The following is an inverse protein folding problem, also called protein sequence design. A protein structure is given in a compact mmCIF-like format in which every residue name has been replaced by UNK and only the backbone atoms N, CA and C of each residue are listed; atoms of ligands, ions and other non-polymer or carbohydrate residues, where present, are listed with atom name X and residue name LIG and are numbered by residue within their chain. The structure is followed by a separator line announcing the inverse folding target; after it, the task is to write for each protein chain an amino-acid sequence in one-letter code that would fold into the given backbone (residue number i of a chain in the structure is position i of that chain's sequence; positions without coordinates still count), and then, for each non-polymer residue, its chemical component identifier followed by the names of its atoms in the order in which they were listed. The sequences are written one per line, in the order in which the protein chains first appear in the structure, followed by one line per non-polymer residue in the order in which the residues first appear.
data_IF_461547132176
#
_entry.id   IF_461547132176
#
_cell.length_a   1.000
_cell.length_b   1.000
_cell.length_c   1.000
_cell.angle_alpha   90.00
_cell.angle_beta   90.00
_cell.angle_gamma   90.00
#
_symmetry.space_group_name_H-M   'P 1'
#
loop_
_entity.id
_entity.type
_entity.pdbx_description
1 polymer ?
#
# COMPACT_ATOMS: atom_id res chain seq x y z
N UNK A 1 -25.70 2.69 7.85
CA UNK A 1 -24.82 3.57 7.30
C UNK A 1 -24.63 2.87 5.63
N UNK A 2 -24.77 4.58 4.40
CA UNK A 2 -24.47 3.73 3.53
C UNK A 2 -23.31 4.65 2.70
N UNK A 3 -22.73 3.38 2.10
CA UNK A 3 -21.07 4.12 1.75
C UNK A 3 -21.39 3.90 0.08
N UNK A 4 -20.37 5.02 -0.20
CA UNK A 4 -20.13 4.88 -1.92
C UNK A 4 -18.58 4.45 -2.19
N UNK A 5 -18.51 3.39 -3.04
CA UNK A 5 -17.26 2.34 -2.97
C UNK A 5 -16.99 3.32 -4.97
N UNK A 6 -15.79 4.01 -4.97
CA UNK A 6 -15.15 4.12 -6.19
C UNK A 6 -13.44 3.16 -6.12
N UNK A 7 -13.85 2.35 -7.29
CA UNK A 7 -12.85 1.41 -7.60
C UNK A 7 -13.49 0.40 -6.73
N UNK A 8 -13.18 -0.82 -7.53
CA UNK A 8 -13.69 -2.12 -7.62
C UNK A 8 -12.27 -3.57 -7.61
N UNK A 9 -11.78 -2.72 -7.73
CA UNK A 9 -10.00 -3.57 -7.91
C UNK A 9 -10.30 -4.55 -7.16
N UNK A 10 -8.69 -5.16 -6.44
CA UNK A 10 -8.44 -6.23 -5.64
C UNK A 10 -8.88 -5.82 -4.30
N UNK A 11 -8.15 -4.43 -4.01
CA UNK A 11 -8.55 -3.95 -2.71
C UNK A 11 -10.08 -3.38 -2.16
N UNK A 12 -10.43 -2.67 -3.28
CA UNK A 12 -11.54 -1.87 -3.02
C UNK A 12 -12.57 -2.95 -2.65
N UNK A 13 -12.66 -4.04 -4.15
CA UNK A 13 -13.99 -5.12 -4.03
C UNK A 13 -13.88 -5.93 -2.49
N UNK A 14 -12.62 -6.02 -2.20
CA UNK A 14 -12.93 -6.70 -0.72
C UNK A 14 -13.14 -5.89 0.63
N UNK A 15 -12.62 -5.13 0.16
CA UNK A 15 -13.11 -3.71 1.36
C UNK A 15 -14.81 -3.35 1.13
N UNK A 16 -14.97 -3.28 0.04
CA UNK A 16 -16.81 -3.01 -0.03
C UNK A 16 -17.47 -4.24 0.16
N UNK A 17 -17.33 -5.82 -0.11
CA UNK A 17 -17.50 -6.54 0.67
C UNK A 17 -17.55 -6.87 2.00
N UNK A 18 -16.57 -6.41 2.41
CA UNK A 18 -16.21 -6.45 4.01
C UNK A 18 -17.51 -5.37 4.87
N UNK A 19 -17.52 -4.38 4.06
CA UNK A 19 -18.49 -3.59 4.82
C UNK A 19 -19.75 -3.81 4.54
N UNK A 20 -20.12 -4.69 3.41
CA UNK A 20 -21.43 -5.22 3.31
C UNK A 20 -21.48 -6.76 4.23
N UNK A 21 -20.70 -7.38 4.80
CA UNK A 21 -20.69 -8.35 6.16
C UNK A 21 -21.24 -7.87 6.70
N UNK A 22 -20.61 -6.34 7.24
CA UNK A 22 -20.54 -5.76 8.74
C UNK A 22 -21.78 -4.73 8.69
N UNK A 23 -22.86 -4.58 7.54
CA UNK A 23 -24.20 -4.52 7.39
C UNK A 23 -24.38 -2.91 6.93
N UNK A 24 -23.43 -2.55 6.41
CA UNK A 24 -23.56 -1.01 5.48
C UNK A 24 -24.02 -1.37 3.66
N UNK A 25 -24.67 -0.86 3.75
CA UNK A 25 -25.28 -0.22 2.22
C UNK A 25 -24.31 0.15 1.15
N UNK A 26 -23.31 -0.55 0.46
CA UNK A 26 -22.70 0.28 -0.11
C UNK A 26 -23.32 0.04 -1.85
N UNK A 27 -22.93 1.07 -2.10
CA UNK A 27 -22.91 1.32 -3.99
C UNK A 27 -21.87 1.64 -4.38
N UNK A 28 -21.42 0.86 -5.20
CA UNK A 28 -20.15 0.57 -5.86
C UNK A 28 -20.24 1.27 -7.36
N UNK A 29 -18.67 1.62 -8.14
CA UNK A 29 -18.56 2.01 -9.43
C UNK A 29 -17.18 1.91 -9.61
N UNK A 30 -17.10 1.26 -10.70
CA UNK A 30 -15.57 0.55 -11.27
C UNK A 30 -15.63 0.70 -12.97
N UNK A 31 -15.03 1.76 -13.51
CA UNK A 31 -15.09 2.28 -14.60
C UNK A 31 -14.99 0.15 -15.90
N UNK A 32 -14.23 -0.34 -15.05
CA UNK A 32 -14.02 -1.98 -16.03
C UNK A 32 -15.43 -2.60 -15.58
N UNK A 33 -16.55 -1.85 -15.29
CA UNK A 33 -17.72 -2.35 -15.12
C UNK A 33 -17.69 -4.06 -14.23
N UNK A 34 -16.82 -3.77 -13.06
CA UNK A 34 -17.17 -5.05 -12.10
C UNK A 34 -18.30 -5.04 -11.86
N UNK A 35 -18.79 -6.46 -11.50
CA UNK A 35 -20.22 -6.78 -10.95
C UNK A 35 -19.84 -7.95 -10.11
N UNK A 36 -21.18 -7.54 -9.32
CA UNK A 36 -21.14 -8.57 -7.94
C UNK A 36 -22.49 -8.68 -7.70
N UNK A 37 -23.34 -9.58 -6.89
CA UNK A 37 -24.37 -10.11 -6.25
C UNK A 37 -24.88 -9.58 -4.80
N UNK A 38 -23.38 -9.31 -4.07
CA UNK A 38 -23.22 -8.95 -2.23
C UNK A 38 -23.72 -7.84 -2.43
N UNK A 39 -23.79 -6.92 -3.53
CA UNK A 39 -23.90 -5.50 -2.98
C UNK A 39 -24.40 -4.55 -4.41
N UNK A 40 -24.82 -3.53 -4.41
CA UNK A 40 -25.80 -2.88 -5.64
C UNK A 40 -24.25 -2.23 -6.44
N UNK A 41 -23.97 -1.85 -7.72
CA UNK A 41 -23.37 -1.39 -8.53
C UNK A 41 -23.75 -0.72 -9.47
N UNK A 42 -23.26 0.54 -9.62
CA UNK A 42 -23.97 1.85 -10.62
C UNK A 42 -22.56 1.95 -11.65
N UNK A 43 -23.38 2.28 -12.60
CA UNK A 43 -22.81 2.56 -14.35
C UNK A 43 -22.02 3.88 -14.58
N UNK A 44 -21.98 4.65 -13.21
CA UNK A 44 -21.42 6.08 -13.15
C UNK A 44 -21.31 6.79 -11.74
N UNK A 45 -20.09 7.45 -11.77
CA UNK A 45 -19.75 7.94 -10.27
C UNK A 45 -20.98 8.68 -10.05
N UNK A 46 -21.94 9.31 -10.88
CA UNK A 46 -22.87 10.23 -10.53
C UNK A 46 -23.80 9.52 -9.72
N UNK A 47 -24.04 8.29 -10.56
CA UNK A 47 -25.16 7.52 -10.31
C UNK A 47 -24.96 6.62 -8.31
N UNK A 48 -23.46 6.46 -7.91
CA UNK A 48 -23.41 6.10 -6.87
C UNK A 48 -23.51 7.53 -6.01
N UNK A 49 -23.49 8.91 -6.21
CA UNK A 49 -23.31 9.79 -5.54
C UNK A 49 -24.97 10.04 -5.34
N UNK A 50 -25.85 9.93 -6.23
CA UNK A 50 -27.51 10.44 -6.23
C UNK A 50 -28.33 9.13 -5.58
N UNK A 51 -27.76 7.90 -5.67
CA UNK A 51 -28.01 7.07 -5.13
C UNK A 51 -27.61 6.79 -3.61
N UNK A 52 -26.66 7.75 -3.12
CA UNK A 52 -26.82 7.94 -1.24
C UNK A 52 -27.63 8.88 -0.60
N UNK A 53 -27.64 8.73 0.47
CA UNK A 53 -28.46 9.85 1.20
C UNK A 53 -27.16 10.63 1.70
N UNK A 54 -27.93 11.97 2.32
CA UNK A 54 -26.95 12.90 2.76
C UNK A 54 -26.89 12.60 4.68
N UNK A 55 -25.50 13.33 5.26
CA UNK A 55 -23.98 13.65 4.46
C UNK A 55 -23.76 12.09 4.18
N UNK A 56 -23.29 12.17 2.68
CA UNK A 56 -22.73 11.14 2.06
C UNK A 56 -21.33 10.80 2.26
N UNK A 57 -21.14 9.27 2.39
CA UNK A 57 -19.88 8.94 2.38
C UNK A 57 -19.24 8.67 1.27
N UNK A 58 -18.05 8.53 0.43
CA UNK A 58 -17.48 7.94 -0.39
C UNK A 58 -16.27 7.91 -0.48
N UNK A 59 -15.95 6.42 -0.24
CA UNK A 59 -14.74 5.46 -0.12
C UNK A 59 -14.00 5.57 -1.47
N UNK A 60 -12.87 6.20 -1.93
CA UNK A 60 -11.86 6.12 -3.12
C UNK A 60 -10.85 5.21 -3.53
N UNK A 61 -10.93 3.91 -3.83
CA UNK A 61 -9.67 2.88 -3.71
C UNK A 61 -9.51 2.69 -5.57
N UNK A 62 -8.83 4.08 -6.09
CA UNK A 62 -8.00 3.98 -7.23
C UNK A 62 -6.74 4.20 -7.17
N UNK A 63 -6.03 4.04 -8.37
CA UNK A 63 -4.93 4.18 -8.21
C UNK A 63 -4.61 5.43 -7.55
N UNK A 64 -3.05 5.66 -7.20
CA UNK A 64 -2.23 7.00 -6.97
C UNK A 64 -1.98 7.56 -8.11
N UNK A 65 -2.39 9.04 -8.32
CA UNK A 65 -1.90 10.04 -9.07
C UNK A 65 -3.02 10.47 -9.71
N UNK A 66 -2.87 10.78 -11.34
CA UNK A 66 -3.82 11.59 -12.37
C UNK A 66 -5.13 10.65 -12.22
N UNK A 67 -5.38 9.58 -11.90
CA UNK A 67 -6.60 8.68 -11.71
C UNK A 67 -7.43 9.51 -10.42
N UNK A 68 -6.56 9.40 -9.35
CA UNK A 68 -7.04 9.33 -7.87
C UNK A 68 -7.61 11.31 -8.15
N UNK A 69 -6.69 11.96 -8.65
CA UNK A 69 -7.61 13.62 -9.01
C UNK A 69 -8.32 13.50 -9.95
N UNK A 70 -8.61 12.74 -11.10
CA UNK A 70 -9.82 12.98 -11.79
C UNK A 70 -11.07 12.56 -10.89
N UNK A 71 -11.15 11.41 -10.35
CA UNK A 71 -11.74 10.87 -9.59
C UNK A 71 -12.45 12.06 -8.68
N UNK A 72 -11.48 12.65 -7.27
CA UNK A 72 -11.57 13.50 -6.61
C UNK A 72 -11.82 14.96 -7.18
N UNK A 73 -11.80 15.40 -8.43
CA UNK A 73 -12.11 16.63 -9.22
C UNK A 73 -14.09 16.49 -9.13
N UNK A 74 -14.27 15.05 -9.87
CA UNK A 74 -15.37 15.19 -10.16
C UNK A 74 -16.41 15.09 -8.95
N UNK A 75 -15.72 14.27 -7.69
CA UNK A 75 -16.47 14.54 -6.52
C UNK A 75 -16.16 15.25 -6.24
N UNK A 76 -15.57 16.40 -5.89
CA UNK A 76 -15.61 18.13 -5.47
C UNK A 76 -16.96 18.86 -6.42
N UNK A 77 -17.21 18.13 -7.51
CA UNK A 77 -18.17 18.88 -8.06
C UNK A 77 -19.70 18.42 -7.88
N UNK A 78 -19.76 17.09 -7.34
CA UNK A 78 -21.17 16.14 -6.97
C UNK A 78 -21.16 16.40 -5.37
N UNK A 79 -20.47 16.81 -4.43
CA UNK A 79 -20.81 16.21 -3.33
C UNK A 79 -21.25 17.76 -2.95
N UNK A 80 -21.97 17.73 -1.14
CA UNK A 80 -22.70 19.08 -0.94
C UNK A 80 -21.65 19.12 0.07
N UNK A 81 -21.67 20.24 0.97
CA UNK A 81 -21.50 20.69 2.51
C UNK A 81 -21.87 19.79 3.22
N UNK A 82 -21.09 19.00 4.10
CA UNK A 82 -21.61 18.32 4.93
C UNK A 82 -20.95 16.59 4.72
N UNK A 83 -20.54 16.27 3.14
CA UNK A 83 -20.26 15.06 2.44
C UNK A 83 -18.85 14.85 3.39
N UNK A 84 -19.03 13.35 2.96
CA UNK A 84 -17.30 12.89 3.78
C UNK A 84 -17.09 11.99 2.36
N UNK A 85 -15.68 12.32 1.98
CA UNK A 85 -14.76 11.90 1.08
C UNK A 85 -13.23 11.16 2.08
N UNK A 86 -13.14 9.72 1.46
CA UNK A 86 -11.94 8.90 1.66
C UNK A 86 -11.29 8.56 0.49
N UNK A 87 -9.75 9.12 0.25
CA UNK A 87 -8.92 8.94 -0.61
C UNK A 87 -8.26 7.29 0.42
N UNK A 88 -8.38 6.04 0.17
CA UNK A 88 -8.04 4.77 0.46
C UNK A 88 -7.18 4.63 -0.50
N UNK A 89 -6.41 5.24 -1.10
CA UNK A 89 -5.87 4.62 -2.02
C UNK A 89 -4.24 5.08 -1.29
N UNK A 90 -2.84 4.63 -2.22
CA UNK A 90 -1.51 4.97 -1.51
C UNK A 90 -1.31 6.53 -2.46
N UNK A 91 -1.76 7.53 -1.62
CA UNK A 91 -1.51 8.76 -2.36
C UNK A 91 -0.11 9.26 -1.50
N UNK A 92 0.49 10.18 -2.34
CA UNK A 92 1.93 10.75 -1.35
C UNK A 92 0.80 11.78 -0.46
N UNK A 93 1.44 12.00 0.57
CA UNK A 93 0.69 12.67 2.37
C UNK A 93 0.65 14.19 1.69
N UNK A 94 1.49 14.88 0.82
CA UNK A 94 1.43 16.02 0.55
C UNK A 94 0.48 16.43 -0.54
N UNK A 95 0.16 15.34 -1.24
CA UNK A 95 -1.08 16.01 -2.05
C UNK A 95 -2.40 15.42 -1.34
N UNK A 96 -2.56 15.09 -0.35
CA UNK A 96 -3.68 14.63 0.48
C UNK A 96 -4.23 15.72 1.44
N UNK A 97 -2.89 16.71 1.81
CA UNK A 97 -3.03 18.17 2.58
C UNK A 97 -3.50 18.39 1.22
N UNK A 98 -2.87 18.70 0.54
CA UNK A 98 -3.79 19.87 -0.96
C UNK A 98 -4.94 19.99 -0.91
N UNK A 99 -5.48 18.50 -1.22
CA UNK A 99 -6.64 18.11 -1.76
C UNK A 99 -8.25 18.05 -0.51
N UNK A 100 -7.19 17.69 0.82
CA UNK A 100 -8.21 18.43 2.28
C UNK A 100 -8.07 19.84 1.76
N UNK A 101 -7.61 20.50 1.79
CA UNK A 101 -7.65 22.01 1.70
C UNK A 101 -8.58 22.59 0.95
N UNK A 102 -8.53 21.49 -0.69
CA UNK A 102 -9.80 21.74 -1.76
C UNK A 102 -11.38 21.30 -1.70
N UNK A 103 -11.38 20.48 -0.93
CA UNK A 103 -12.46 19.97 -0.12
C UNK A 103 -13.33 20.96 0.97
N UNK A 104 -12.66 21.31 2.03
CA UNK A 104 -12.81 22.66 2.47
C UNK A 104 -13.37 23.50 2.22
N UNK A 105 -12.61 24.15 1.04
CA UNK A 105 -13.29 25.37 0.50
C UNK A 105 -15.16 24.65 0.11
N UNK A 106 -15.64 24.01 -0.15
CA UNK A 106 -16.83 23.55 -0.17
C UNK A 106 -17.62 22.68 1.15
N UNK A 107 -16.71 22.93 2.26
CA UNK A 107 -17.27 22.36 3.66
C UNK A 107 -17.90 20.85 3.82
N UNK A 108 -16.89 19.84 2.24
CA UNK A 108 -16.69 18.76 1.91
C UNK A 108 -15.80 18.42 3.31
N UNK A 109 -15.77 17.14 4.03
CA UNK A 109 -14.88 16.74 4.65
C UNK A 109 -13.97 15.12 4.07
N UNK A 110 -12.59 15.46 3.99
CA UNK A 110 -11.66 14.93 3.76
C UNK A 110 -10.88 14.27 4.29
N UNK A 111 -10.59 12.85 4.30
CA UNK A 111 -10.11 11.53 5.23
C UNK A 111 -8.66 11.15 3.80
N UNK A 112 -7.85 10.84 4.25
CA UNK A 112 -6.51 10.36 4.02
C UNK A 112 -6.58 9.03 4.98
N UNK A 113 -6.50 7.39 4.19
CA UNK A 113 -6.64 5.97 4.77
C UNK A 113 -5.60 5.23 4.31
N UNK A 114 -4.72 5.25 4.55
CA UNK A 114 -3.60 3.84 4.65
C UNK A 114 -3.86 2.77 4.93
N UNK A 115 -4.50 1.86 4.21
CA UNK A 115 -5.50 0.21 4.49
C UNK A 115 -3.98 -0.69 3.80
N UNK A 116 -3.08 -1.35 5.10
CA UNK A 116 -2.14 -2.52 5.34
C UNK A 116 -2.93 -3.58 5.35
N UNK A 117 -2.42 -4.76 4.97
CA UNK A 117 -2.85 -6.17 5.08
C UNK A 117 -3.32 -6.92 3.88
N UNK A 118 -3.11 -6.21 2.73
CA UNK A 118 -2.63 -6.53 1.61
C UNK A 118 -4.45 -6.91 1.33
N UNK A 119 -4.95 -7.74 0.33
CA UNK A 119 -6.41 -8.60 0.22
C UNK A 119 -6.85 -9.08 1.34
N UNK A 120 -6.07 -10.02 1.86
CA UNK A 120 -7.13 -10.93 2.88
C UNK A 120 -7.10 -9.89 4.07
N UNK A 121 -6.14 -9.19 4.14
CA UNK A 121 -6.78 -7.55 4.84
C UNK A 121 -8.00 -6.92 4.74
N UNK A 122 -8.39 -6.89 3.31
CA UNK A 122 -9.22 -5.97 3.01
C UNK A 122 -10.69 -6.65 3.37
N UNK A 123 -10.54 -7.96 3.54
CA UNK A 123 -11.62 -8.91 3.04
C UNK A 123 -12.32 -9.11 4.65
N UNK A 124 -11.01 -9.49 5.41
CA UNK A 124 -11.23 -10.08 6.85
C UNK A 124 -10.50 -9.53 7.86
N UNK A 125 -10.44 -8.31 7.77
CA UNK A 125 -10.06 -7.28 9.11
C UNK A 125 -8.61 -6.49 8.62
N UNK A 126 -8.49 -5.24 7.69
CA UNK A 126 -7.42 -4.00 7.61
C UNK A 126 -6.64 -3.78 9.05
N UNK A 127 -5.73 -2.98 8.43
CA UNK A 127 -4.98 -2.04 9.11
C UNK A 127 -5.16 -0.84 8.66
N UNK A 128 -5.59 0.37 9.25
CA UNK A 128 -6.18 1.48 8.68
C UNK A 128 -5.72 2.48 9.79
N UNK A 129 -4.77 3.63 8.59
CA UNK A 129 -3.94 4.36 9.10
C UNK A 129 -4.88 5.62 8.45
N UNK A 130 -6.02 6.87 9.34
CA UNK A 130 -6.56 7.42 9.04
C UNK A 130 -6.19 9.00 9.90
N UNK A 131 -5.78 9.87 8.78
CA UNK A 131 -5.91 11.47 8.71
C UNK A 131 -7.23 12.10 8.39
N UNK A 132 -7.63 13.41 8.88
CA UNK A 132 -8.66 14.00 8.54
C UNK A 132 -8.84 14.77 9.89
N UNK A 133 -10.24 15.57 9.43
CA UNK A 133 -10.46 16.73 10.45
C UNK A 133 -11.60 15.11 11.85
N UNK A 134 -11.21 15.92 12.95
CA UNK A 134 -11.77 14.94 14.14
C UNK A 134 -12.86 15.09 14.42
N UNK A 135 -13.55 15.86 14.21
CA UNK A 135 -15.34 15.90 14.49
C UNK A 135 -15.79 15.61 13.77
N UNK A 136 -15.25 15.18 12.23
CA UNK A 136 -16.22 14.45 10.99
C UNK A 136 -15.38 13.07 11.52
N UNK A 137 -14.35 12.95 11.72
CA UNK A 137 -13.79 11.61 12.05
C UNK A 137 -14.73 10.66 13.12
N UNK A 138 -15.15 11.19 14.19
CA UNK A 138 -16.00 10.83 15.22
C UNK A 138 -18.05 10.07 14.65
N UNK A 139 -17.74 10.74 13.66
CA UNK A 139 -19.46 10.53 12.52
C UNK A 139 -19.05 8.71 11.99
N UNK A 140 -17.73 8.74 11.63
CA UNK A 140 -17.53 7.50 10.47
C UNK A 140 -16.59 6.49 11.06
N UNK A 141 -16.01 7.11 12.70
CA UNK A 141 -15.16 5.78 13.23
C UNK A 141 -15.56 4.08 13.44
N UNK A 142 -16.66 4.33 13.30
CA UNK A 142 -17.34 2.91 13.35
C UNK A 142 -17.43 2.15 11.88
N UNK A 143 -17.19 3.02 11.08
CA UNK A 143 -16.50 2.02 9.52
C UNK A 143 -15.62 1.69 9.77
N UNK A 144 -14.55 2.39 10.38
CA UNK A 144 -13.15 1.65 10.34
C UNK A 144 -12.37 0.71 11.37
N UNK A 145 -13.61 1.03 12.10
CA UNK A 145 -13.46 -0.25 13.56
C UNK A 145 -13.99 -1.80 12.60
N UNK A 146 -15.41 -1.33 12.26
CA UNK A 146 -16.02 -2.77 11.19
C UNK A 146 -14.96 -3.28 10.14
N UNK A 147 -14.14 -2.36 9.68
CA UNK A 147 -13.28 -3.39 8.43
C UNK A 147 -11.89 -3.87 9.26
N UNK A 148 -11.49 -3.36 10.10
CA UNK A 148 -10.42 -3.50 10.81
C UNK A 148 -10.43 -4.71 11.73
N UNK A 149 -9.17 -5.34 12.15
CA UNK A 149 -8.63 -6.64 13.20
C UNK A 149 -9.45 -5.29 14.17
N UNK A 150 -9.02 -6.44 15.46
CA UNK A 150 -9.16 -6.00 17.16
C UNK A 150 -7.95 -4.95 16.81
N UNK A 151 -7.80 -3.70 17.33
CA UNK A 151 -6.72 -2.89 17.37
C UNK A 151 -6.27 -2.47 16.16
N UNK A 152 -6.89 -2.27 15.05
CA UNK A 152 -6.34 -2.75 13.60
C UNK A 152 -6.45 -1.17 12.80
N UNK A 153 -7.24 -0.19 13.89
CA UNK A 153 -7.12 1.37 13.42
C UNK A 153 -6.32 2.03 14.13
N UNK A 154 -6.30 3.22 13.60
CA UNK A 154 -6.00 4.62 14.37
C UNK A 154 -6.39 5.99 13.71
N UNK A 155 -6.82 6.70 14.11
CA UNK A 155 -6.28 8.30 13.83
C UNK A 155 -5.62 8.90 14.45
N UNK A 156 -4.51 9.08 13.45
CA UNK A 156 -3.34 9.59 13.28
C UNK A 156 -3.07 10.75 13.53
N UNK A 157 -4.15 12.23 13.28
CA UNK A 157 -3.98 13.25 12.88
C UNK A 157 -4.82 14.02 12.28
N UNK A 158 -4.41 15.30 11.60
CA UNK A 158 -4.45 15.99 10.69
C UNK A 158 -4.20 15.50 9.22
N UNK A 159 -5.44 15.87 8.34
CA UNK A 159 -5.35 15.53 6.74
C UNK A 159 -3.73 15.19 6.31
N UNK A 160 -3.20 14.41 5.62
CA UNK A 160 -1.81 13.85 5.54
C UNK A 160 -1.49 12.36 6.60
N UNK A 161 -1.90 12.88 7.53
CA UNK A 161 -1.00 11.96 8.73
C UNK A 161 -1.11 10.38 8.50
N UNK A 162 -2.50 9.82 7.49
CA UNK A 162 -3.07 8.86 7.20
C UNK A 162 -2.22 8.03 6.59
N UNK A 163 -1.96 9.15 5.48
CA UNK A 163 -0.73 8.61 3.79
C UNK A 163 0.28 8.47 4.61
N UNK A 164 0.90 9.54 5.47
CA UNK A 164 2.32 9.71 5.96
C UNK A 164 2.79 8.70 7.10
N UNK A 165 1.71 8.37 7.93
CA UNK A 165 1.87 7.13 8.48
C UNK A 165 1.76 5.70 7.74
N UNK A 166 1.21 5.80 6.63
CA UNK A 166 0.79 4.43 5.87
C UNK A 166 2.59 4.48 4.95
N UNK A 167 2.65 5.44 4.22
CA UNK A 167 4.37 5.84 3.57
C UNK A 167 5.52 5.19 4.34
N UNK A 168 5.39 5.45 5.68
CA UNK A 168 6.28 4.63 6.87
C UNK A 168 6.28 3.67 6.88
N UNK A 169 5.19 2.64 7.27
CA UNK A 169 5.13 1.52 7.30
C UNK A 169 5.17 1.06 6.36
N UNK A 170 5.20 1.49 4.64
CA UNK A 170 5.90 0.46 3.45
C UNK A 170 7.11 0.59 3.60
N UNK A 171 7.88 1.54 3.86
CA UNK A 171 8.95 2.17 4.56
C UNK A 171 9.66 0.82 5.05
N UNK A 172 9.29 0.90 6.27
CA UNK A 172 9.61 -0.66 7.04
C UNK A 172 9.65 -1.56 6.37
N UNK A 173 8.23 -1.93 5.82
CA UNK A 173 8.27 -3.24 4.91
C UNK A 173 9.38 -3.42 3.90
N UNK A 174 9.76 -2.82 3.48
CA UNK A 174 10.82 -3.02 2.39
C UNK A 174 11.79 -3.09 3.08
N UNK A 175 12.64 -2.50 4.24
CA UNK A 175 13.49 -3.33 4.89
C UNK A 175 13.51 -4.46 5.26
N UNK A 176 12.10 -5.49 5.98
CA UNK A 176 11.95 -6.17 6.36
C UNK A 176 12.19 -7.71 5.86
N UNK A 177 11.54 -7.53 4.33
CA UNK A 177 11.08 -8.21 3.05
C UNK A 177 13.06 -8.34 2.56
N UNK A 178 13.89 -7.31 2.74
CA UNK A 178 15.15 -7.03 2.05
C UNK A 178 16.03 -8.28 3.16
N UNK A 179 15.88 -7.62 4.14
CA UNK A 179 16.51 -8.23 5.37
C UNK A 179 16.22 -9.95 5.35
N UNK A 180 15.33 -10.29 5.48
CA UNK A 180 14.50 -11.27 5.18
C UNK A 180 15.18 -12.57 4.01
N UNK A 181 15.14 -11.30 3.06
CA UNK A 181 15.94 -12.05 1.67
C UNK A 181 17.21 -12.28 1.92
N UNK A 182 17.73 -11.49 2.08
CA UNK A 182 19.16 -11.61 1.99
C UNK A 182 20.03 -12.60 3.49
N UNK A 183 18.93 -13.19 4.63
CA UNK A 183 19.19 -14.19 5.47
C UNK A 183 19.05 -15.45 4.79
N UNK A 184 17.89 -15.45 3.74
CA UNK A 184 17.30 -16.89 2.65
C UNK A 184 18.89 -17.33 1.92
N UNK A 185 19.09 -16.11 0.80
CA UNK A 185 20.35 -16.15 -0.15
C UNK A 185 21.48 -16.55 0.47
N UNK A 186 21.75 -16.42 2.53
CA UNK A 186 22.75 -16.94 2.68
C UNK A 186 22.40 -18.38 2.95
N UNK A 187 21.44 -18.84 3.60
CA UNK A 187 21.13 -20.05 3.89
C UNK A 187 21.59 -20.75 2.29
N UNK A 188 20.72 -20.59 1.39
CA UNK A 188 20.80 -21.04 -0.10
C UNK A 188 22.53 -21.30 -0.60
N UNK A 189 23.56 -20.21 -0.28
CA UNK A 189 24.68 -20.54 -0.55
C UNK A 189 25.61 -20.94 0.23
N UNK A 190 24.94 -21.60 1.29
CA UNK A 190 25.79 -22.09 2.64
C UNK A 190 26.27 -23.92 2.37
N UNK A 191 27.28 -24.31 3.02
CA UNK A 191 27.73 -25.63 2.64
C UNK A 191 26.42 -26.30 3.26
N UNK A 192 24.94 -26.20 4.13
CA UNK A 192 24.16 -26.85 4.37
C UNK A 192 22.70 -26.85 3.07
N UNK A 193 22.26 -28.12 3.55
CA UNK A 193 21.06 -28.06 2.53
C UNK A 193 20.20 -27.82 3.71
N UNK A 194 19.48 -26.91 4.21
CA UNK A 194 18.49 -26.31 4.07
C UNK A 194 16.87 -26.52 3.79
N UNK A 195 15.93 -26.96 4.23
CA UNK A 195 14.84 -26.88 4.08
C UNK A 195 13.95 -25.50 4.34
N UNK A 196 13.80 -24.24 3.49
CA UNK A 196 13.80 -23.39 3.83
C UNK A 196 12.17 -22.85 3.79
N UNK A 197 11.38 -23.59 3.68
CA UNK A 197 9.85 -24.18 4.40
C UNK A 197 9.98 -24.17 5.88
N UNK A 198 10.79 -25.30 6.08
CA UNK A 198 11.07 -25.46 7.56
C UNK A 198 11.78 -24.62 8.43
N UNK A 199 13.08 -23.98 7.85
CA UNK A 199 13.13 -22.94 8.25
C UNK A 199 12.47 -21.58 8.75
N UNK A 200 11.75 -20.97 7.86
CA UNK A 200 10.75 -20.33 7.91
C UNK A 200 9.48 -20.31 8.80
N UNK A 201 9.21 -21.50 8.53
CA UNK A 201 8.27 -22.14 9.97
C UNK A 201 8.78 -22.07 11.19
N UNK A 202 9.78 -22.60 11.19
CA UNK A 202 10.54 -22.43 12.67
C UNK A 202 11.04 -21.12 13.40
N UNK A 203 11.59 -20.42 12.40
CA UNK A 203 11.36 -18.82 12.95
C UNK A 203 10.06 -17.81 13.19
N UNK A 204 9.30 -18.64 12.77
CA UNK A 204 7.81 -17.94 12.58
C UNK A 204 7.59 -17.82 14.17
N UNK A 205 7.97 -19.14 14.81
CA UNK A 205 7.21 -19.66 16.27
C UNK A 205 8.26 -20.07 17.09
N UNK A 206 8.04 -18.95 17.70
CA UNK A 206 9.13 -18.27 19.14
C UNK A 206 10.13 -17.36 18.96
N UNK A 207 10.72 -17.44 17.59
CA UNK A 207 11.84 -16.73 17.42
C UNK A 207 11.54 -14.87 17.29
N UNK A 208 12.73 -14.62 17.16
CA UNK A 208 12.09 -12.78 17.10
C UNK A 208 11.90 -12.38 15.92
N UNK A 209 12.17 -12.88 15.11
CA UNK A 209 12.12 -12.44 13.53
C UNK A 209 10.29 -13.29 13.01
N UNK A 210 10.14 -13.78 14.01
CA UNK A 210 8.41 -13.87 13.74
C UNK A 210 7.68 -12.74 12.94
N UNK A 211 7.07 -12.79 12.06
CA UNK A 211 6.03 -12.56 11.49
C UNK A 211 5.34 -12.26 10.36
N UNK A 212 4.28 -11.60 10.20
CA UNK A 212 3.86 -12.06 8.72
C UNK A 212 4.04 -11.50 7.60
N UNK A 213 5.44 -11.04 7.36
CA UNK A 213 6.34 -11.86 6.14
C UNK A 213 6.88 -13.27 6.24
N UNK A 214 6.99 -13.78 7.65
CA UNK A 214 7.77 -14.54 7.86
C UNK A 214 6.62 -16.04 7.13
N UNK A 215 5.67 -15.57 7.57
CA UNK A 215 4.21 -16.49 7.48
C UNK A 215 4.41 -16.71 5.85
N UNK A 216 4.17 -15.35 5.23
CA UNK A 216 4.05 -15.68 3.75
C UNK A 216 5.33 -16.15 3.04
N UNK A 217 6.91 -15.66 3.82
CA UNK A 217 7.71 -16.43 3.16
C UNK A 217 7.99 -18.15 2.99
N UNK A 218 7.51 -18.64 3.90
CA UNK A 218 6.90 -19.76 4.78
C UNK A 218 5.79 -20.21 3.29
N UNK A 219 4.52 -20.18 2.92
CA UNK A 219 3.85 -20.18 1.70
C UNK A 219 4.49 -20.28 0.60
N UNK A 220 5.51 -19.27 0.57
CA UNK A 220 5.77 -19.26 -0.65
C UNK A 220 6.74 -20.49 -1.00
N UNK A 221 8.04 -20.56 0.04
CA UNK A 221 8.44 -21.72 -0.31
C UNK A 221 8.14 -23.09 0.18
N UNK A 222 6.56 -23.14 0.52
CA UNK A 222 5.67 -24.36 0.25
C UNK A 222 5.29 -24.69 -1.18
N UNK A 223 5.14 -23.59 -2.08
CA UNK A 223 4.17 -23.38 -3.17
C UNK A 223 5.91 -23.60 -4.45
N UNK A 224 6.93 -23.11 -4.05
CA UNK A 224 7.95 -23.73 -4.73
C UNK A 224 9.34 -23.99 -4.11
N UNK A 225 9.71 -24.49 -3.70
CA UNK A 225 11.36 -24.84 -2.79
C UNK A 225 12.37 -23.89 -3.02
N UNK A 226 12.23 -23.82 -4.27
CA UNK A 226 13.63 -22.91 -4.68
C UNK A 226 13.33 -21.75 -5.29
N UNK A 227 11.78 -21.32 -5.51
CA UNK A 227 11.46 -20.25 -6.22
C UNK A 227 11.74 -20.11 -7.84
N UNK A 228 12.15 -21.26 -8.42
CA UNK A 228 12.91 -21.34 -9.80
C UNK A 228 12.01 -20.91 -10.45
N UNK A 229 10.37 -20.63 -10.64
CA UNK A 229 9.27 -19.85 -11.01
C UNK A 229 9.58 -18.48 -11.20
N UNK A 230 10.27 -18.04 -9.97
CA UNK A 230 9.77 -16.52 -10.15
C UNK A 230 11.47 -15.92 -10.70
N UNK A 231 11.22 -14.63 -11.24
CA UNK A 231 12.77 -14.04 -11.44
C UNK A 231 12.79 -12.73 -10.30
N UNK A 232 13.76 -12.61 -10.11
CA UNK A 232 14.60 -11.97 -9.00
C UNK A 232 14.50 -10.17 -9.23
N UNK A 233 13.04 -10.11 -10.10
CA UNK A 233 12.79 -8.66 -10.68
C UNK A 233 11.71 -8.20 -9.69
N UNK A 234 11.92 -7.22 -8.43
CA UNK A 234 11.32 -6.43 -7.53
C UNK A 234 11.16 -4.96 -7.98
N UNK A 235 9.72 -4.87 -8.43
CA UNK A 235 8.78 -3.54 -9.14
C UNK A 235 8.89 -2.90 -7.63
N UNK A 236 8.57 -1.69 -7.71
CA UNK A 236 8.40 -0.57 -6.20
C UNK A 236 7.45 0.10 -6.77
N UNK A 237 6.80 0.36 -5.39
CA UNK A 237 5.30 1.44 -6.11
C UNK A 237 6.22 3.13 -5.30
N UNK A 238 5.66 4.13 -5.27
CA UNK A 238 5.67 5.81 -4.67
C UNK A 238 6.01 5.41 -3.14
N UNK A 239 5.69 4.93 -2.27
CA UNK A 239 5.80 5.09 -0.49
C UNK A 239 7.32 4.71 -0.41
N UNK A 240 8.22 3.35 -0.59
CA UNK A 240 9.54 3.67 -0.35
C UNK A 240 10.43 4.96 -0.95
N UNK A 241 10.07 5.47 -1.73
CA UNK A 241 10.80 6.53 -2.58
C UNK A 241 10.59 7.84 -1.87
N UNK A 242 9.80 7.93 -1.42
CA UNK A 242 8.76 8.76 -0.69
C UNK A 242 9.34 8.60 1.39
N UNK A 243 9.20 7.70 1.43
CA UNK A 243 9.80 7.64 2.85
C UNK A 243 11.11 7.96 2.65
N UNK A 244 12.04 7.43 1.72
CA UNK A 244 13.82 7.95 1.84
C UNK A 244 13.75 9.80 1.47
N UNK A 245 12.58 9.90 0.53
CA UNK A 245 12.87 11.65 0.13
C UNK A 245 12.73 12.29 1.73
N UNK A 246 11.36 11.81 2.33
CA UNK A 246 11.41 12.56 3.75
C UNK A 246 12.00 12.47 4.61
N UNK A 247 12.51 11.23 5.03
CA UNK A 247 13.98 10.93 5.45
C UNK A 247 14.94 12.28 5.46
N UNK A 248 15.68 12.26 4.41
CA UNK A 248 16.30 13.68 4.13
C UNK A 248 15.80 14.71 4.50
N UNK A 249 14.15 15.06 3.69
CA UNK A 249 14.21 16.45 4.02
C UNK A 249 13.94 16.63 5.72
N UNK A 250 14.07 15.38 6.87
CA UNK A 250 14.11 15.95 8.01
C UNK A 250 14.68 15.34 8.29
N UNK A 251 15.98 15.23 7.98
CA UNK A 251 17.54 15.17 8.52
C UNK A 251 17.56 13.34 9.35
N UNK A 252 16.76 13.21 9.44
CA UNK A 252 16.70 11.35 9.51
C UNK A 252 17.34 10.53 8.81
N UNK A 253 18.32 9.19 8.97
CA UNK A 253 19.17 8.69 8.91
C UNK A 253 18.40 7.47 8.63
N UNK A 254 18.44 6.70 7.49
CA UNK A 254 16.94 5.66 7.04
C UNK A 254 18.21 4.90 6.26
N UNK A 255 19.33 4.42 6.51
CA UNK A 255 19.87 3.66 5.97
C UNK A 255 19.51 2.30 5.04
N UNK A 256 18.87 1.52 6.08
CA UNK A 256 17.96 -0.02 5.62
C UNK A 256 17.52 0.65 4.62
N UNK A 257 16.18 1.04 5.31
CA UNK A 257 15.15 1.74 3.78
C UNK A 257 15.43 1.77 3.06
N UNK A 258 16.89 2.98 2.80
CA UNK A 258 17.55 3.52 0.96
C UNK A 258 18.08 2.48 0.42
N UNK A 259 18.98 1.41 1.37
CA UNK A 259 18.99 0.58 0.96
C UNK A 259 18.31 -0.62 0.13
N UNK A 260 17.40 -0.37 0.44
CA UNK A 260 16.39 -1.81 0.38
C UNK A 260 15.29 -1.21 -0.85
N UNK A 261 15.64 0.09 -1.18
CA UNK A 261 15.28 0.64 -2.21
C UNK A 261 15.82 0.57 -3.49
N UNK A 262 16.99 1.38 -2.98
CA UNK A 262 18.23 0.74 -4.09
C UNK A 262 17.84 -0.87 -4.90
N UNK A 263 18.13 -1.60 -3.92
CA UNK A 263 18.20 -3.02 -4.54
C UNK A 263 17.01 -3.35 -5.19
N UNK A 264 15.79 -3.04 -4.68
CA UNK A 264 14.72 -2.78 -5.86
C UNK A 264 15.00 -2.60 -7.18
N UNK A 265 15.63 -1.27 -7.34
CA UNK A 265 15.85 -0.67 -8.37
C UNK A 265 17.26 -0.96 -9.51
N UNK A 266 18.10 -1.68 -8.72
CA UNK A 266 19.02 -2.57 -9.42
C UNK A 266 18.96 -4.02 -9.93
N UNK A 267 17.48 -4.36 -8.72
CA UNK A 267 16.80 -5.66 -9.95
C UNK A 267 16.45 -5.40 -10.93
N UNK A 268 15.83 -4.87 -11.85
CA UNK A 268 15.63 -3.72 -12.75
C UNK A 268 16.36 -4.11 -13.53
N UNK A 269 17.73 -4.16 -13.65
CA UNK A 269 19.24 -4.08 -14.37
C UNK A 269 19.99 -5.09 -14.36
N UNK A 270 20.06 -5.66 -15.88
CA UNK A 270 21.09 -6.78 -15.91
C UNK A 270 22.55 -6.50 -16.13
N UNK A 271 23.15 -5.15 -16.74
CA UNK A 271 24.02 -5.33 -16.96
C UNK A 271 24.13 -3.11 -16.97
N UNK A 272 24.68 -2.96 -15.95
CA UNK A 272 24.76 -1.65 -15.58
C UNK A 272 25.68 -0.65 -16.19
N UNK A 273 25.48 0.61 -16.49
CA UNK A 273 26.63 1.67 -16.62
C UNK A 273 27.98 1.42 -15.90
N UNK A 274 27.40 2.35 -14.54
CA UNK A 274 28.17 1.72 -13.23
C UNK A 274 29.54 0.70 -13.50
N UNK A 275 28.76 -0.79 -13.72
CA UNK A 275 29.42 -1.66 -13.60
C UNK A 275 30.39 -1.60 -14.59
N UNK A 276 30.32 -1.43 -15.92
CA UNK A 276 31.08 -1.44 -16.86
C UNK A 276 31.77 -0.11 -16.66
N UNK A 277 31.75 0.77 -16.11
CA UNK A 277 32.88 2.55 -15.66
C UNK A 277 33.90 1.25 -14.74
N UNK A 278 33.27 0.58 -13.78
CA UNK A 278 34.18 -0.01 -13.06
C UNK A 278 35.97 -1.27 -13.17
N UNK A 279 34.60 -1.77 -14.23
CA UNK A 279 35.25 -2.81 -15.01
C UNK A 279 36.65 -2.10 -16.01
N UNK A 280 35.98 -1.22 -16.47
CA UNK A 280 37.21 -0.29 -18.06
C UNK A 280 38.33 -0.18 -16.58
N UNK A 281 38.03 0.72 -15.44
CA UNK A 281 38.87 1.34 -14.53
C UNK A 281 40.25 0.36 -14.09
N UNK A 282 39.00 -0.53 -13.79
CA UNK A 282 40.17 -1.65 -13.08
C UNK A 282 41.19 -2.67 -14.40
N UNK A 283 40.64 -2.68 -15.61
CA UNK A 283 41.48 -2.68 -16.53
C UNK A 283 42.71 -1.43 -17.08
N UNK A 284 42.23 -0.42 -17.09
CA UNK A 284 43.05 0.88 -17.29
C UNK A 284 44.36 0.77 -16.83
N UNK A 285 43.65 0.49 -14.85
CA UNK A 285 45.17 0.94 -13.98
C UNK A 285 45.88 -0.64 -13.53
N UNK A 286 45.01 -1.71 -13.97
CA UNK A 286 45.59 -2.88 -13.41
C UNK A 286 45.93 -4.12 -14.44
N UNK A 287 45.62 -4.15 -15.88
CA UNK A 287 45.37 -4.29 -16.97
C UNK A 287 44.72 -6.35 -16.79
N UNK A 288 43.27 -5.82 -15.69
CA UNK A 288 42.08 -7.09 -15.21
C UNK A 288 41.31 -6.85 -16.49
N UNK A 289 41.10 -8.68 -16.61
CA UNK A 289 40.17 -8.86 -17.80
C UNK A 289 39.01 -7.98 -17.67
N UNK A 290 38.23 -7.86 -18.86
CA UNK A 290 36.71 -7.49 -19.35
C UNK A 290 36.44 -8.19 -19.95
N UNK A 291 34.83 -9.15 -19.77
CA UNK A 291 34.15 -9.64 -20.07
C UNK A 291 33.42 -8.79 -21.94
N UNK A 292 33.91 -9.41 -22.45
CA UNK A 292 33.08 -8.65 -23.68
C UNK A 292 31.71 -8.77 -24.29
N UNK A 293 30.54 -7.97 -24.59
CA UNK A 293 29.22 -8.80 -25.03
C UNK A 293 29.67 -9.76 -26.44
#
# INVERSE_FOLDING_TARGET
MEIGMIGLGKMGLNLALNLTDAGYRVLGYDPGNVSTSQFETKDSLEEVVEGLKTPRVVWVMVPAGEVTDHVLADLHQLLSPGDIVIDGGNSNYKQSIARAEHFKEKLIYFFDVGTSGGMEGARHGACTMIGGDMEAFGKIETIFSDVSTDSGYLYAGPSGSGHFLKMVHNGIEYGMMQAIAEGFEILEKSPFDYDHEQVARVWNHGSVVRSWLMELTESAFHKDAKLDEIKGVMHSSGEGKWTVETALEYGVPAPVIALSLMMRQRSLEEDTFSGKVVAALRNEFGGHAVEKK
#
